data_IF_945610300193
#
_entry.id   IF_945610300193
#
_cell.length_a   1.000
_cell.length_b   1.000
_cell.length_c   1.000
_cell.angle_alpha   90.00
_cell.angle_beta   90.00
_cell.angle_gamma   90.00
#
_symmetry.space_group_name_H-M   'P 1'
#
loop_
_entity.id
_entity.type
_entity.pdbx_description
1 polymer ?
#
# COMPACT_ATOMS: atom_id res chain seq x y z
N UNK A 1 -48.31 7.88 6.16
CA UNK A 1 -47.23 8.12 5.25
C UNK A 1 -45.89 6.76 5.92
N UNK A 2 -45.63 5.26 5.21
CA UNK A 2 -44.80 4.93 5.34
C UNK A 2 -43.72 5.35 5.60
N UNK A 3 -42.93 5.65 6.09
CA UNK A 3 -41.32 5.32 6.43
C UNK A 3 -40.50 4.47 5.67
N UNK A 4 -40.35 4.27 4.56
CA UNK A 4 -39.14 3.93 3.89
C UNK A 4 -38.15 3.20 4.71
N UNK A 5 -38.51 2.23 4.97
CA UNK A 5 -36.92 1.04 5.68
C UNK A 5 -35.83 1.44 4.78
N UNK A 6 -34.79 2.43 5.76
CA UNK A 6 -33.65 2.68 4.91
C UNK A 6 -32.91 1.78 5.51
N UNK A 7 -32.26 1.26 4.61
CA UNK A 7 -31.53 -0.20 4.82
C UNK A 7 -30.64 0.08 5.84
N UNK A 8 -30.48 0.19 7.12
CA UNK A 8 -29.12 0.21 7.45
C UNK A 8 -28.06 -0.75 7.15
N UNK A 9 -27.22 -0.08 6.64
CA UNK A 9 -25.62 -1.02 6.55
C UNK A 9 -25.25 -1.57 7.89
N UNK A 10 -25.41 -3.18 8.24
CA UNK A 10 -25.02 -3.79 9.27
C UNK A 10 -23.93 -4.31 8.63
N UNK A 11 -22.77 -3.63 9.00
CA UNK A 11 -21.51 -4.10 9.08
C UNK A 11 -21.33 -5.84 9.36
N UNK A 12 -21.85 -5.98 10.49
CA UNK A 12 -21.58 -7.41 11.11
C UNK A 12 -21.96 -8.40 10.24
N UNK A 13 -23.20 -8.11 10.26
CA UNK A 13 -24.31 -8.91 9.46
C UNK A 13 -23.55 -8.97 7.72
N UNK A 14 -23.02 -8.49 7.01
CA UNK A 14 -22.57 -8.27 5.33
C UNK A 14 -20.84 -8.88 5.71
N UNK A 15 -20.44 -8.81 6.86
CA UNK A 15 -18.86 -9.12 7.18
C UNK A 15 -19.08 -10.83 7.52
N UNK A 16 -20.15 -10.79 8.48
CA UNK A 16 -20.37 -12.88 8.87
C UNK A 16 -20.84 -13.27 7.65
N UNK A 17 -21.38 -13.05 6.12
CA UNK A 17 -22.16 -13.23 4.97
C UNK A 17 -21.13 -13.56 4.36
N UNK A 18 -19.99 -12.53 4.07
CA UNK A 18 -18.47 -12.40 3.60
C UNK A 18 -17.59 -13.23 3.82
N UNK A 19 -17.46 -13.68 4.87
CA UNK A 19 -16.42 -14.51 5.84
C UNK A 19 -17.01 -15.95 5.16
N UNK A 20 -18.69 -16.63 5.25
CA UNK A 20 -19.00 -17.75 4.37
C UNK A 20 -18.77 -17.70 3.24
N UNK A 21 -18.59 -17.03 2.68
CA UNK A 21 -18.38 -16.83 0.52
C UNK A 21 -16.12 -16.89 0.80
N UNK A 22 -15.60 -16.44 1.37
CA UNK A 22 -14.02 -16.06 1.70
C UNK A 22 -13.89 -17.41 2.00
N UNK A 23 -14.48 -17.68 2.99
CA UNK A 23 -13.96 -19.66 3.52
C UNK A 23 -14.45 -20.42 2.56
N UNK A 24 -15.02 -20.42 1.75
CA UNK A 24 -15.50 -21.57 0.36
C UNK A 24 -14.70 -21.22 -0.49
N UNK A 25 -14.23 -20.09 -0.74
CA UNK A 25 -13.40 -19.65 -1.40
C UNK A 25 -11.53 -19.95 -0.79
N UNK A 26 -11.24 -20.37 0.32
CA UNK A 26 -10.39 -20.97 0.67
C UNK A 26 -9.66 -20.09 1.33
N UNK A 27 -9.77 -18.93 2.15
CA UNK A 27 -9.66 -17.93 2.90
C UNK A 27 -9.29 -18.40 4.24
N UNK A 28 -8.39 -18.13 5.27
CA UNK A 28 -8.36 -18.39 6.67
C UNK A 28 -8.95 -17.46 7.52
N UNK A 29 -9.92 -18.49 8.03
CA UNK A 29 -10.99 -17.56 9.42
C UNK A 29 -10.09 -16.59 10.14
N UNK A 30 -8.82 -17.52 10.87
CA UNK A 30 -8.33 -16.69 11.65
C UNK A 30 -7.90 -15.29 10.89
N UNK A 31 -7.05 -15.19 10.22
CA UNK A 31 -6.97 -14.18 9.61
C UNK A 31 -7.80 -12.72 9.07
N UNK A 32 -9.13 -13.84 8.73
CA UNK A 32 -9.97 -12.70 8.73
C UNK A 32 -10.42 -12.11 9.67
N UNK A 33 -10.39 -12.63 10.91
CA UNK A 33 -10.93 -12.13 12.45
C UNK A 33 -9.78 -11.38 12.79
N UNK A 34 -8.32 -11.37 12.24
CA UNK A 34 -7.80 -10.70 13.53
C UNK A 34 -7.74 -9.36 12.44
N UNK A 35 -7.96 -9.47 11.07
CA UNK A 35 -8.10 -8.29 10.08
C UNK A 35 -9.60 -7.36 10.55
N UNK A 36 -10.84 -7.72 10.84
CA UNK A 36 -11.94 -7.10 11.06
C UNK A 36 -11.62 -6.58 12.90
N UNK A 37 -10.00 -7.52 14.03
CA UNK A 37 -10.14 -6.76 14.98
C UNK A 37 -9.58 -5.51 14.82
N UNK A 38 -8.43 -5.40 13.37
CA UNK A 38 -7.66 -4.56 13.34
C UNK A 38 -8.60 -3.24 13.00
N UNK A 39 -9.14 -3.89 12.11
CA UNK A 39 -9.89 -2.21 11.18
C UNK A 39 -11.18 -2.43 10.67
N UNK A 40 -11.74 -3.14 11.43
CA UNK A 40 -13.66 -3.61 11.59
C UNK A 40 -13.85 -4.10 10.52
N UNK A 41 -15.22 -4.13 11.01
CA UNK A 41 -16.17 -4.61 10.01
C UNK A 41 -16.72 -4.10 8.41
N UNK A 42 -16.48 -2.82 8.57
CA UNK A 42 -16.65 -2.44 7.67
C UNK A 42 -15.57 -2.28 6.91
N UNK A 43 -14.47 -2.14 7.02
CA UNK A 43 -13.73 -1.93 6.14
C UNK A 43 -13.28 -3.08 5.77
N UNK A 44 -13.29 -4.46 6.80
CA UNK A 44 -13.38 -5.85 5.96
C UNK A 44 -14.10 -6.15 5.14
N UNK A 45 -15.38 -5.72 4.74
CA UNK A 45 -16.44 -5.57 3.72
C UNK A 45 -15.79 -5.18 2.41
N UNK A 46 -15.15 -3.89 2.75
CA UNK A 46 -14.78 -2.69 1.41
C UNK A 46 -13.11 -2.96 1.19
N UNK A 47 -12.66 -3.50 1.74
CA UNK A 47 -11.19 -3.68 1.70
C UNK A 47 -10.23 -4.72 1.83
N UNK A 48 -10.93 -5.56 2.15
CA UNK A 48 -10.27 -6.90 2.33
C UNK A 48 -9.38 -7.90 1.55
N UNK A 49 -10.60 -8.08 0.11
CA UNK A 49 -10.06 -8.87 -0.70
C UNK A 49 -8.92 -8.02 -1.80
N UNK A 50 -8.80 -6.65 -1.55
CA UNK A 50 -7.90 -6.35 -2.06
C UNK A 50 -6.67 -6.29 -1.13
N UNK A 51 -6.59 -5.77 -0.26
CA UNK A 51 -5.64 -5.77 0.96
C UNK A 51 -4.80 -7.54 0.66
N UNK A 52 -5.99 -8.80 0.55
CA UNK A 52 -5.07 -9.93 0.79
C UNK A 52 -4.04 -10.19 -0.79
N UNK A 53 -5.19 -9.82 -1.79
CA UNK A 53 -4.54 -9.63 -2.98
C UNK A 53 -3.01 -8.99 -3.28
N UNK A 54 -3.12 -7.91 -2.14
CA UNK A 54 -2.03 -7.14 -2.83
C UNK A 54 -1.15 -7.60 -1.91
N UNK A 55 -1.38 -8.57 -0.81
CA UNK A 55 -0.48 -9.74 0.04
C UNK A 55 -0.09 -10.13 -0.31
N UNK A 56 -0.69 -11.07 -1.44
CA UNK A 56 -0.24 -12.27 -2.13
C UNK A 56 0.84 -11.72 -3.38
N UNK A 57 0.43 -10.73 -3.98
CA UNK A 57 1.08 -10.25 -4.61
C UNK A 57 2.64 -9.79 -4.38
N UNK A 58 3.16 -8.84 -3.35
CA UNK A 58 3.55 -8.41 -3.33
C UNK A 58 3.95 -9.34 -1.46
N UNK A 59 3.89 -8.56 -0.54
CA UNK A 59 4.39 -9.28 0.58
C UNK A 59 3.42 -8.30 1.88
N UNK A 60 3.29 -9.19 3.01
CA UNK A 60 2.66 -8.01 4.24
C UNK A 60 3.31 -7.15 4.78
N UNK A 61 4.90 -7.07 4.80
CA UNK A 61 5.76 -6.04 5.12
C UNK A 61 5.58 -4.75 4.36
N UNK A 62 5.26 -5.04 2.74
CA UNK A 62 5.29 -4.05 1.50
C UNK A 62 3.87 -3.50 1.71
N UNK A 63 2.81 -4.28 1.87
CA UNK A 63 1.32 -3.70 2.39
C UNK A 63 1.23 -3.13 2.91
N UNK A 64 1.93 -3.42 4.63
CA UNK A 64 1.39 -2.68 6.03
C UNK A 64 1.95 -1.60 6.03
N UNK A 65 3.51 -1.23 5.23
CA UNK A 65 4.29 -0.08 5.25
C UNK A 65 4.14 0.96 4.03
N UNK A 66 2.54 0.55 3.25
CA UNK A 66 2.12 1.23 2.37
C UNK A 66 0.90 1.73 3.25
N UNK A 67 0.37 1.64 4.17
CA UNK A 67 -0.99 1.75 5.05
C UNK A 67 -0.33 2.51 5.89
N UNK A 68 0.52 2.17 6.16
CA UNK A 68 1.34 3.23 6.83
C UNK A 68 1.60 5.05 6.31
N UNK A 69 1.58 5.12 4.98
CA UNK A 69 2.07 6.28 4.27
C UNK A 69 0.70 6.92 3.91
N UNK A 70 -0.52 5.91 3.63
CA UNK A 70 -1.48 6.34 2.81
C UNK A 70 -2.73 5.53 3.89
N UNK A 71 -3.97 5.52 3.24
CA UNK A 71 -4.91 4.20 3.98
C UNK A 71 -5.17 3.14 3.52
N UNK A 72 -5.97 2.27 4.28
CA UNK A 72 -6.55 1.05 3.82
C UNK A 72 -7.03 1.48 2.86
N UNK A 73 -7.85 2.39 2.89
CA UNK A 73 -8.82 2.73 1.63
C UNK A 73 -8.01 2.68 0.02
N UNK A 74 -6.93 2.97 0.20
CA UNK A 74 -6.12 3.35 -1.10
C UNK A 74 -5.29 1.84 -1.62
N UNK A 75 -5.45 0.68 -0.76
CA UNK A 75 -4.58 -0.47 -1.25
C UNK A 75 -4.45 -1.03 -2.38
N UNK A 76 -5.96 -0.85 -3.51
CA UNK A 76 -5.71 -1.06 -4.29
C UNK A 76 -5.03 -0.46 -5.37
N UNK A 77 -4.42 0.37 -4.44
CA UNK A 77 -3.38 1.50 -5.85
C UNK A 77 -1.81 1.15 -5.52
N UNK A 78 -1.65 0.06 -4.43
CA UNK A 78 -0.27 -0.22 -4.52
C UNK A 78 0.49 -0.21 -5.51
N UNK A 79 -0.08 -1.37 -6.59
CA UNK A 79 0.75 -1.83 -7.23
C UNK A 79 0.96 -0.51 -8.59
N UNK A 80 0.28 0.95 -8.41
CA UNK A 80 0.98 1.91 -9.24
C UNK A 80 1.20 2.76 -8.63
N UNK A 81 1.61 2.55 -7.29
CA UNK A 81 1.95 3.11 -6.92
C UNK A 81 3.50 2.84 -6.06
N UNK A 82 3.88 1.40 -6.26
CA UNK A 82 5.22 0.83 -5.66
C UNK A 82 6.19 1.12 -6.84
N UNK A 83 7.50 1.79 -6.19
CA UNK A 83 8.84 2.05 -7.11
C UNK A 83 9.85 1.25 -6.24
N UNK A 84 9.84 0.16 -5.28
CA UNK A 84 10.66 -1.05 -5.02
C UNK A 84 11.40 -0.43 -3.60
N UNK A 85 12.03 -1.63 -3.04
CA UNK A 85 12.76 -1.37 -1.90
C UNK A 85 14.19 -1.14 -1.62
N UNK A 86 14.47 -0.03 -0.67
CA UNK A 86 15.98 0.28 -1.15
C UNK A 86 16.30 0.41 0.36
N UNK A 87 17.66 0.76 0.56
CA UNK A 87 18.73 1.17 1.58
C UNK A 87 18.62 2.31 2.07
N UNK A 88 18.25 3.11 1.15
CA UNK A 88 17.74 4.59 1.90
C UNK A 88 16.97 5.68 0.27
N UNK A 89 16.38 6.46 0.30
CA UNK A 89 16.06 7.61 -0.32
C UNK A 89 16.94 7.97 -1.23
N UNK A 90 18.34 8.01 -1.29
CA UNK A 90 19.44 8.58 -1.87
C UNK A 90 19.27 7.23 -2.40
N UNK A 91 19.53 5.87 -2.27
CA UNK A 91 19.84 5.63 -3.26
C UNK A 91 18.75 5.11 -4.41
N UNK A 92 17.60 5.39 -4.20
CA UNK A 92 16.49 5.38 -4.81
C UNK A 92 16.73 6.48 -5.76
N UNK A 93 16.91 8.07 -5.61
CA UNK A 93 17.05 8.44 -6.47
C UNK A 93 18.20 8.71 -7.14
N UNK A 94 19.39 8.20 -7.03
CA UNK A 94 20.29 8.02 -7.66
C UNK A 94 20.16 6.45 -8.60
N UNK A 95 19.09 5.58 -8.29
CA UNK A 95 18.94 4.29 -9.30
C UNK A 95 17.77 5.14 -10.35
N UNK A 96 17.10 5.69 -9.94
CA UNK A 96 15.58 6.71 -10.48
C UNK A 96 16.61 7.24 -11.60
N UNK A 97 17.93 8.42 -11.11
CA UNK A 97 18.36 9.20 -11.93
C UNK A 97 18.75 8.28 -13.07
N UNK A 98 19.52 7.66 -12.98
CA UNK A 98 20.70 6.61 -13.89
C UNK A 98 19.92 5.68 -14.58
N UNK A 99 18.48 5.24 -14.32
CA UNK A 99 17.56 4.29 -15.22
C UNK A 99 16.92 5.28 -15.59
N UNK A 100 16.42 6.57 -15.63
CA UNK A 100 15.29 7.16 -16.31
C UNK A 100 15.95 8.17 -17.45
N UNK A 101 16.91 9.16 -17.00
CA UNK A 101 17.68 9.94 -17.66
C UNK A 101 19.01 9.71 -17.95
N UNK A 102 19.94 9.10 -17.25
CA UNK A 102 21.53 8.46 -17.50
C UNK A 102 22.11 9.33 -16.89
N UNK A 103 23.47 9.20 -16.66
CA UNK A 103 24.12 9.24 -15.92
C UNK A 103 25.17 10.36 -16.66
N UNK A 104 26.20 11.03 -16.61
CA UNK A 104 26.38 11.67 -17.95
C UNK A 104 28.03 11.53 -17.03
N UNK A 105 28.85 10.95 -18.01
CA UNK A 105 30.42 10.86 -17.65
C UNK A 105 30.92 11.52 -16.94
N UNK A 106 31.13 11.51 -15.43
CA UNK A 106 31.53 12.41 -14.85
C UNK A 106 33.25 12.29 -14.52
N UNK A 107 33.89 13.19 -14.37
CA UNK A 107 35.41 12.79 -13.36
C UNK A 107 34.73 12.22 -12.15
N UNK A 108 36.08 11.02 -11.49
CA UNK A 108 36.25 10.29 -10.53
C UNK A 108 36.27 11.64 -9.61
N UNK A 109 36.63 13.00 -9.79
CA UNK A 109 36.60 13.68 -8.51
C UNK A 109 35.44 14.17 -8.24
N UNK A 110 34.08 14.35 -9.28
CA UNK A 110 33.01 14.69 -9.04
C UNK A 110 32.51 14.22 -7.87
N UNK A 111 31.90 14.71 -6.51
CA UNK A 111 30.85 13.70 -6.11
C UNK A 111 29.63 14.51 -5.96
N UNK A 112 28.22 13.16 -5.85
CA UNK A 112 27.32 13.87 -5.93
C UNK A 112 25.93 13.71 -5.16
N UNK A 113 25.33 14.55 -4.50
CA UNK A 113 24.80 14.49 -3.06
C UNK A 113 23.52 13.99 -3.59
N UNK A 114 23.21 12.79 -3.36
CA UNK A 114 21.92 11.98 -3.51
C UNK A 114 20.74 12.30 -2.42
N UNK A 115 21.55 12.40 -1.26
CA UNK A 115 20.33 12.89 -0.12
C UNK A 115 19.94 14.30 -0.27
N UNK A 116 20.84 15.65 -0.77
CA UNK A 116 19.87 16.56 -1.01
C UNK A 116 19.21 16.12 -2.46
N UNK A 117 19.31 15.49 -3.69
CA UNK A 117 18.37 14.76 -4.63
C UNK A 117 17.35 14.02 -4.14
N UNK A 118 17.15 13.31 -2.93
CA UNK A 118 16.14 12.55 -2.29
C UNK A 118 15.37 13.73 -1.70
N UNK A 119 16.04 14.45 -1.25
CA UNK A 119 14.94 15.67 -0.07
C UNK A 119 14.18 16.92 -1.33
N UNK A 120 14.72 16.63 -2.13
CA UNK A 120 13.95 16.93 -3.53
C UNK A 120 12.79 16.39 -4.28
N UNK A 121 13.15 15.26 -4.25
CA UNK A 121 11.90 14.02 -4.86
C UNK A 121 11.29 13.45 -3.64
N UNK A 122 11.34 13.75 -2.49
CA UNK A 122 10.48 12.94 -1.18
C UNK A 122 9.17 13.94 -1.08
N UNK A 123 9.11 14.87 -2.32
CA UNK A 123 7.42 15.93 -2.38
C UNK A 123 6.96 14.71 -3.39
N UNK A 124 7.49 14.01 -4.29
CA UNK A 124 6.57 13.47 -5.27
C UNK A 124 7.03 11.55 -4.41
N UNK A 125 7.46 11.14 -4.05
CA UNK A 125 7.89 9.95 -3.38
C UNK A 125 7.82 9.95 -1.71
N UNK A 126 7.37 8.73 -1.24
CA UNK A 126 7.40 8.31 0.04
C UNK A 126 8.51 7.24 0.45
N UNK A 127 9.44 7.46 1.39
CA UNK A 127 9.91 6.27 2.01
C UNK A 127 9.13 5.85 3.27
N UNK A 128 8.79 4.62 3.36
CA UNK A 128 8.23 3.90 4.73
C UNK A 128 9.44 2.48 4.25
N UNK A 129 9.75 1.98 5.71
CA UNK A 129 10.75 0.91 5.65
C UNK A 129 10.72 0.35 4.60
N UNK A 130 12.25 1.16 4.01
CA UNK A 130 12.46 0.42 3.03
C UNK A 130 11.76 1.04 1.24
N UNK A 131 10.88 0.60 1.54
CA UNK A 131 10.09 1.21 0.45
C UNK A 131 10.02 2.12 0.14
N UNK A 132 9.34 2.30 -1.47
CA UNK A 132 9.40 4.13 -2.39
C UNK A 132 7.56 3.33 -2.73
N UNK A 133 6.81 4.94 -2.39
CA UNK A 133 5.80 4.61 -2.92
C UNK A 133 5.88 6.21 -3.61
N UNK A 134 5.42 6.24 -5.23
CA UNK A 134 4.35 7.15 -5.42
C UNK A 134 3.45 8.29 -4.54
N UNK A 135 3.86 9.59 -4.48
CA UNK A 135 2.46 9.98 -4.02
C UNK A 135 1.27 10.49 -5.23
N UNK A 136 1.54 10.10 -6.28
CA UNK A 136 0.62 10.70 -7.07
C UNK A 136 0.35 9.24 -7.99
N UNK A 137 -0.79 8.57 -7.83
CA UNK A 137 -0.95 7.13 -8.51
C UNK A 137 -2.29 7.42 -9.06
#
# INVERSE_FOLDING_TARGET
MTLSATTSFNDQEHAEDLIKELIEDGHDKEEMEEFIKTHGHKDFVLYYEDYTRMVEEYDQDTVDSFIEVFDLMDVEHLRDAYYGCYRSGAEFAESFVSDCYGMPDLPYWIAIDWEETWENLSYDYTESNGYIFCNNW
#
